data_IF_699486650551
#
_entry.id   IF_699486650551
#
_cell.length_a   1.000
_cell.length_b   1.000
_cell.length_c   1.000
_cell.angle_alpha   90.00
_cell.angle_beta   90.00
_cell.angle_gamma   90.00
#
_symmetry.space_group_name_H-M   'P 1'
#
loop_
_entity.id
_entity.type
_entity.pdbx_description
1 polymer ?
#
# COMPACT_ATOMS: atom_id res chain seq x y z
N UNK A 1 57.39 -37.10 -39.32
CA UNK A 1 55.95 -36.26 -39.48
C UNK A 1 55.11 -36.39 -38.53
N UNK A 2 55.01 -37.25 -37.47
CA UNK A 2 53.85 -37.76 -36.51
C UNK A 2 54.18 -37.34 -35.40
N UNK A 3 55.20 -37.00 -34.90
CA UNK A 3 55.56 -36.18 -33.62
C UNK A 3 55.42 -34.74 -33.16
N UNK A 4 55.25 -33.69 -34.56
CA UNK A 4 55.13 -32.57 -34.77
C UNK A 4 53.46 -32.15 -34.19
N UNK A 5 52.52 -33.05 -34.95
CA UNK A 5 51.57 -32.94 -34.93
C UNK A 5 50.87 -33.40 -33.79
N UNK A 6 51.28 -34.15 -32.67
CA UNK A 6 51.15 -34.48 -31.55
C UNK A 6 50.90 -33.29 -30.44
N UNK A 7 52.25 -32.52 -30.54
CA UNK A 7 52.45 -31.51 -29.66
C UNK A 7 51.46 -30.57 -30.09
N UNK A 8 51.47 -30.20 -31.54
CA UNK A 8 50.52 -29.43 -31.74
C UNK A 8 48.77 -29.42 -31.47
N UNK A 9 48.13 -30.51 -31.34
CA UNK A 9 47.37 -31.08 -30.84
C UNK A 9 46.86 -30.39 -29.58
N UNK A 10 48.13 -31.21 -28.42
CA UNK A 10 48.03 -30.64 -27.35
C UNK A 10 48.51 -29.13 -26.67
N UNK A 11 48.99 -28.35 -27.85
CA UNK A 11 48.57 -27.31 -27.23
C UNK A 11 47.86 -26.69 -27.48
N UNK A 12 47.08 -26.42 -28.73
CA UNK A 12 45.54 -26.54 -29.41
C UNK A 12 44.65 -26.94 -28.15
N UNK A 13 44.59 -27.69 -27.90
CA UNK A 13 43.83 -28.49 -26.56
C UNK A 13 43.64 -27.38 -25.08
N UNK A 14 44.78 -27.50 -24.98
CA UNK A 14 45.17 -26.65 -23.81
C UNK A 14 44.45 -25.11 -23.71
N UNK A 15 45.02 -24.36 -24.81
CA UNK A 15 44.56 -23.05 -25.80
C UNK A 15 43.13 -23.06 -25.61
N UNK A 16 42.67 -24.04 -26.21
CA UNK A 16 40.63 -23.95 -25.72
C UNK A 16 40.67 -24.20 -24.45
N UNK A 17 40.88 -25.05 -23.57
CA UNK A 17 40.36 -25.19 -22.05
C UNK A 17 40.48 -23.95 -21.66
N UNK A 18 41.64 -22.92 -21.54
CA UNK A 18 41.78 -21.71 -20.96
C UNK A 18 40.64 -20.88 -21.32
N UNK A 19 40.17 -20.57 -22.76
CA UNK A 19 39.36 -19.88 -23.31
C UNK A 19 38.44 -20.54 -23.10
N UNK A 20 38.10 -21.48 -23.01
CA UNK A 20 36.49 -21.80 -22.56
C UNK A 20 36.42 -21.65 -20.63
N UNK A 21 37.32 -21.83 -19.95
CA UNK A 21 37.72 -21.48 -18.58
C UNK A 21 37.61 -20.01 -18.40
N UNK A 22 37.98 -18.99 -19.61
CA UNK A 22 38.23 -17.61 -19.12
C UNK A 22 36.75 -17.40 -19.52
N UNK A 23 35.66 -17.61 -20.57
CA UNK A 23 34.62 -17.11 -20.92
C UNK A 23 33.94 -17.66 -19.74
N UNK A 24 33.94 -18.96 -19.16
CA UNK A 24 33.01 -18.73 -17.92
C UNK A 24 33.51 -18.04 -17.08
N UNK A 25 34.52 -17.99 -16.49
CA UNK A 25 35.03 -17.21 -15.74
C UNK A 25 34.41 -15.34 -15.95
N UNK A 26 34.54 -15.27 -16.88
CA UNK A 26 33.79 -13.60 -17.47
C UNK A 26 32.38 -13.40 -17.22
N UNK A 27 31.14 -14.88 -17.32
CA UNK A 27 30.06 -14.44 -17.86
C UNK A 27 29.83 -14.81 -16.22
N UNK A 28 30.72 -16.06 -15.34
CA UNK A 28 30.34 -15.75 -14.20
C UNK A 28 30.42 -14.30 -13.26
N UNK A 29 31.50 -13.49 -13.79
CA UNK A 29 31.76 -12.69 -13.19
C UNK A 29 30.96 -11.07 -14.10
N UNK A 30 30.21 -11.10 -15.50
CA UNK A 30 29.75 -10.32 -15.74
C UNK A 30 28.41 -10.82 -15.26
N UNK A 31 27.74 -11.70 -14.66
CA UNK A 31 26.27 -11.98 -14.27
C UNK A 31 26.19 -11.38 -13.33
N UNK A 32 27.21 -10.89 -11.80
CA UNK A 32 26.55 -10.19 -10.68
C UNK A 32 26.54 -8.25 -11.62
N UNK A 33 27.25 -8.07 -12.63
CA UNK A 33 26.82 -6.83 -13.14
C UNK A 33 25.58 -6.41 -13.75
N UNK A 34 25.15 -7.50 -14.40
CA UNK A 34 23.74 -7.83 -14.95
C UNK A 34 22.38 -7.86 -14.27
N UNK A 35 23.34 -8.55 -13.00
CA UNK A 35 21.78 -8.46 -11.80
C UNK A 35 21.74 -7.44 -11.55
N UNK A 36 22.72 -6.35 -11.21
CA UNK A 36 22.44 -5.41 -10.32
C UNK A 36 21.69 -4.26 -10.64
N UNK A 37 21.35 -4.10 -12.18
CA UNK A 37 19.70 -3.86 -12.58
C UNK A 37 18.95 -4.81 -12.74
N UNK A 38 18.93 -5.49 -12.24
CA UNK A 38 17.57 -6.18 -11.43
C UNK A 38 17.39 -5.26 -10.44
N UNK A 39 16.23 -4.65 -9.97
CA UNK A 39 15.16 -4.24 -9.17
C UNK A 39 15.39 -4.75 -7.87
N UNK A 40 16.57 -4.53 -7.21
CA UNK A 40 16.37 -5.13 -5.82
C UNK A 40 15.31 -4.49 -4.93
N UNK A 41 14.10 -5.28 -5.30
CA UNK A 41 12.99 -4.79 -4.36
C UNK A 41 13.15 -6.23 -3.40
N UNK A 42 14.23 -6.52 -2.70
CA UNK A 42 14.42 -7.33 -1.78
C UNK A 42 14.76 -6.62 -0.55
N UNK A 43 13.94 -6.25 0.92
CA UNK A 43 13.78 -5.62 1.84
C UNK A 43 13.51 -3.76 1.88
N UNK A 44 12.32 -3.37 1.81
CA UNK A 44 12.23 -1.99 2.81
C UNK A 44 12.74 -2.31 4.15
N UNK A 45 13.74 -1.57 4.85
CA UNK A 45 13.69 -1.64 6.19
C UNK A 45 12.37 -1.75 6.84
N UNK A 46 11.76 -2.52 7.19
CA UNK A 46 10.37 -2.65 7.96
C UNK A 46 10.14 -2.24 8.96
N UNK A 47 10.06 -0.56 8.77
CA UNK A 47 9.54 0.38 10.19
C UNK A 47 8.11 0.57 10.27
N UNK A 48 7.60 0.06 11.31
CA UNK A 48 6.25 -0.23 11.44
C UNK A 48 5.51 0.98 11.56
N UNK A 49 4.88 1.87 10.61
CA UNK A 49 4.27 3.27 10.64
C UNK A 49 3.05 2.42 11.36
N UNK A 50 2.56 3.01 12.41
CA UNK A 50 1.45 3.06 13.06
C UNK A 50 0.65 3.43 13.05
N UNK A 51 -0.74 3.21 11.96
CA UNK A 51 -2.04 3.62 11.63
C UNK A 51 -2.93 3.70 12.58
N UNK A 52 -3.58 4.48 13.18
CA UNK A 52 -4.76 4.53 13.93
C UNK A 52 -5.98 4.85 13.18
N UNK A 53 -6.74 3.79 13.05
CA UNK A 53 -8.51 4.19 12.16
C UNK A 53 -9.39 4.52 13.39
N UNK A 54 -10.31 5.26 13.09
CA UNK A 54 -11.04 5.70 14.14
C UNK A 54 -12.33 5.75 13.21
N UNK A 55 -13.71 5.17 13.18
CA UNK A 55 -14.64 5.38 12.80
C UNK A 55 -15.59 6.59 13.42
N UNK A 56 -16.41 7.43 12.49
CA UNK A 56 -17.41 8.61 12.97
C UNK A 56 -18.09 8.26 12.19
N UNK A 57 -19.71 8.04 12.82
CA UNK A 57 -21.06 7.84 12.15
C UNK A 57 -21.65 9.35 12.07
N UNK A 58 -21.44 10.59 12.52
CA UNK A 58 -22.33 11.96 12.13
C UNK A 58 -21.64 12.78 12.74
N UNK A 59 -20.47 12.75 13.24
CA UNK A 59 -19.66 14.41 13.78
C UNK A 59 -18.42 13.87 14.55
N UNK A 60 -16.85 14.46 13.74
CA UNK A 60 -15.74 14.32 14.62
C UNK A 60 -15.86 15.10 15.93
N UNK A 61 -15.90 14.33 16.87
CA UNK A 61 -16.22 14.74 18.39
C UNK A 61 -14.78 16.11 18.32
N UNK A 62 -15.25 17.29 18.80
CA UNK A 62 -14.40 18.32 19.33
C UNK A 62 -13.10 18.40 20.37
N UNK A 63 -13.50 16.85 21.22
CA UNK A 63 -12.65 16.30 22.11
C UNK A 63 -11.69 15.71 21.59
N UNK A 64 -12.12 14.72 20.59
CA UNK A 64 -11.42 13.54 20.35
C UNK A 64 -10.28 14.10 19.00
N UNK A 65 -10.77 15.35 18.37
CA UNK A 65 -10.08 16.47 17.52
C UNK A 65 -9.03 17.07 18.47
N UNK A 66 -8.72 17.15 20.25
CA UNK A 66 -7.53 17.48 21.10
C UNK A 66 -6.80 16.57 21.16
N UNK A 67 -7.15 15.14 21.59
CA UNK A 67 -5.82 14.25 21.45
C UNK A 67 -5.21 13.71 20.61
N UNK A 68 -6.13 14.12 19.02
CA UNK A 68 -5.63 13.50 17.55
C UNK A 68 -4.13 14.62 17.54
N UNK A 69 -4.17 15.60 18.44
CA UNK A 69 -3.56 16.90 17.56
C UNK A 69 -1.74 17.55 18.60
N UNK A 70 -2.23 16.48 19.42
CA UNK A 70 -1.17 16.76 20.81
C UNK A 70 0.48 16.84 19.84
N UNK A 71 0.54 15.84 19.24
CA UNK A 71 1.38 14.86 18.75
C UNK A 71 2.01 15.66 17.01
N UNK A 72 0.94 16.23 16.64
CA UNK A 72 1.73 16.97 15.57
C UNK A 72 2.82 17.93 15.86
N UNK A 73 4.18 17.49 16.12
CA UNK A 73 5.03 17.61 16.22
C UNK A 73 5.67 19.31 15.38
N UNK A 74 5.59 20.63 15.76
CA UNK A 74 6.70 21.31 15.21
C UNK A 74 6.14 21.71 13.18
N UNK A 75 4.89 21.68 13.07
CA UNK A 75 4.65 22.12 11.73
C UNK A 75 3.02 22.30 11.68
N UNK A 76 3.01 22.59 10.37
CA UNK A 76 1.25 22.60 9.47
C UNK A 76 1.00 21.35 9.28
N UNK A 77 -0.04 20.80 10.26
CA UNK A 77 -0.83 19.93 10.00
C UNK A 77 -0.71 19.34 8.42
N UNK A 78 -0.97 17.95 8.01
CA UNK A 78 -0.64 17.94 6.14
C UNK A 78 -1.97 16.69 6.60
N UNK A 79 -3.35 17.41 6.31
CA UNK A 79 -4.35 16.52 5.99
C UNK A 79 -4.83 15.36 4.73
N UNK A 80 -4.67 14.76 4.59
CA UNK A 80 -5.28 14.05 3.58
C UNK A 80 -6.74 13.74 3.62
N UNK A 81 -7.68 14.19 1.82
CA UNK A 81 -8.98 14.19 2.02
C UNK A 81 -9.61 13.55 0.86
N UNK A 82 -10.08 12.14 0.98
CA UNK A 82 -10.31 11.17 -0.01
C UNK A 82 -11.79 11.22 0.07
N UNK A 83 -12.71 11.02 -0.94
CA UNK A 83 -14.19 10.84 -1.39
C UNK A 83 -14.72 11.97 -0.11
N UNK A 84 -14.43 13.06 0.10
CA UNK A 84 -15.23 14.22 1.15
C UNK A 84 -15.92 15.43 0.56
N UNK A 85 -16.81 15.59 0.64
CA UNK A 85 -17.55 16.65 0.32
C UNK A 85 -17.58 17.91 0.42
N UNK A 86 -16.84 18.90 -0.61
CA UNK A 86 -16.03 19.61 -0.86
C UNK A 86 -16.65 21.13 -0.23
N UNK A 87 -17.61 21.21 0.38
CA UNK A 87 -18.52 22.40 0.95
C UNK A 87 -18.83 21.47 2.54
N UNK A 88 -18.37 20.64 2.76
CA UNK A 88 -18.88 19.70 4.04
C UNK A 88 -18.55 20.48 5.29
N UNK A 89 -19.39 21.24 6.14
CA UNK A 89 -18.95 21.81 7.69
C UNK A 89 -17.26 21.35 8.20
N UNK A 90 -17.78 19.90 8.13
CA UNK A 90 -15.91 19.43 7.92
C UNK A 90 -14.74 19.34 7.20
N UNK A 91 -14.91 19.56 6.33
CA UNK A 91 -14.04 20.29 5.46
C UNK A 91 -13.23 21.20 5.21
N UNK A 92 -14.24 22.48 5.81
CA UNK A 92 -13.77 23.62 6.63
C UNK A 92 -13.61 23.73 7.65
N UNK A 93 -13.84 22.80 8.63
CA UNK A 93 -13.54 22.72 10.07
C UNK A 93 -11.53 22.21 9.58
N UNK A 94 -11.45 20.93 9.00
CA UNK A 94 -10.18 20.34 9.06
C UNK A 94 -9.18 21.52 8.14
N UNK A 95 -9.47 22.04 7.03
CA UNK A 95 -8.61 23.22 6.41
C UNK A 95 -8.30 23.86 7.88
N UNK A 96 -8.62 24.79 8.51
CA UNK A 96 -8.60 25.32 9.44
C UNK A 96 -7.54 24.72 10.76
N UNK A 97 -7.28 23.38 10.64
CA UNK A 97 -6.78 22.77 11.22
C UNK A 97 -5.54 22.44 10.97
N UNK A 98 -5.15 22.37 9.47
CA UNK A 98 -4.08 22.55 8.53
C UNK A 98 -3.95 22.28 6.94
N UNK A 99 -3.48 21.94 6.43
CA UNK A 99 -2.76 21.94 4.96
C UNK A 99 -3.81 20.65 4.43
N UNK A 100 -4.98 20.79 4.55
CA UNK A 100 -5.97 20.09 3.63
C UNK A 100 -5.86 19.53 1.88
N UNK A 101 -5.29 18.70 1.52
CA UNK A 101 -4.97 18.10 0.51
C UNK A 101 -5.89 17.18 -0.07
N UNK A 102 -6.91 17.70 -1.44
CA UNK A 102 -7.96 16.23 -1.74
C UNK A 102 -7.15 15.41 -2.69
N UNK A 103 -7.44 14.11 -2.43
CA UNK A 103 -6.42 13.68 -2.71
C UNK A 103 -7.79 13.06 -4.27
N UNK A 104 -7.30 13.03 -5.28
CA UNK A 104 -8.62 12.61 -6.45
C UNK A 104 -7.68 11.48 -6.59
N UNK A 105 -8.90 10.27 -7.04
CA UNK A 105 -8.58 8.71 -7.71
C UNK A 105 -9.94 8.11 -8.83
N UNK A 106 -9.54 7.76 -9.54
CA UNK A 106 -10.71 7.27 -10.35
C UNK A 106 -11.62 5.78 -9.41
N UNK A 107 -13.06 6.18 -9.20
CA UNK A 107 -13.37 4.92 -8.45
C UNK A 107 -13.44 3.52 -9.88
N UNK A 108 -13.38 2.57 -8.85
CA UNK A 108 -13.43 0.96 -9.38
C UNK A 108 -15.12 0.93 -10.11
N UNK A 109 -14.44 0.64 -11.56
CA UNK A 109 -15.58 0.13 -12.45
C UNK A 109 -16.41 -1.05 -11.78
N UNK A 110 -17.68 -0.89 -11.65
CA UNK A 110 -19.16 -1.42 -11.22
C UNK A 110 -18.66 -3.31 -11.66
N UNK A 111 -18.17 -3.25 -12.76
CA UNK A 111 -17.86 -4.19 -13.33
C UNK A 111 -16.64 -5.53 -12.82
N UNK A 112 -16.16 -4.67 -11.75
CA UNK A 112 -15.51 -5.45 -11.00
C UNK A 112 -16.34 -5.89 -9.85
N UNK A 113 -16.44 -7.42 -9.68
CA UNK A 113 -17.28 -7.92 -8.48
C UNK A 113 -16.30 -8.38 -7.49
N UNK A 114 -16.77 -8.23 -6.05
CA UNK A 114 -16.35 -9.20 -5.23
C UNK A 114 -15.31 -10.50 -5.34
N UNK A 115 -15.93 -11.22 -6.14
CA UNK A 115 -16.09 -12.65 -6.11
C UNK A 115 -14.86 -12.69 -7.03
N UNK A 116 -14.54 -11.27 -8.10
CA UNK A 116 -13.12 -11.74 -9.05
C UNK A 116 -12.07 -11.42 -8.03
N UNK A 117 -12.15 -10.42 -6.55
CA UNK A 117 -11.29 -10.07 -5.89
C UNK A 117 -10.72 -11.13 -4.95
N UNK A 118 -11.84 -12.03 -4.48
CA UNK A 118 -11.81 -12.70 -3.37
C UNK A 118 -12.91 -14.12 -4.16
N UNK A 119 -12.05 -14.81 -4.82
CA UNK A 119 -13.05 -15.76 -5.53
C UNK A 119 -13.04 -16.86 -4.31
N UNK A 120 -13.92 -17.74 -4.46
CA UNK A 120 -14.14 -19.16 -3.72
C UNK A 120 -13.06 -19.98 -4.01
N UNK A 121 -12.17 -19.97 -3.54
CA UNK A 121 -11.37 -21.38 -3.06
C UNK A 121 -9.87 -21.24 -4.75
N UNK A 122 -8.85 -21.19 -3.51
CA UNK A 122 -7.56 -22.07 -4.68
C UNK A 122 -8.40 -23.29 -4.75
N UNK A 123 -8.74 -23.81 -5.85
CA UNK A 123 -8.60 -25.30 -6.07
C UNK A 123 -7.61 -26.41 -5.95
N UNK A 124 -7.39 -26.55 -4.75
CA UNK A 124 -6.32 -27.40 -4.25
C UNK A 124 -6.18 -28.95 -5.14
N UNK A 125 -6.74 -29.27 -6.30
CA UNK A 125 -7.45 -29.78 -7.07
C UNK A 125 -6.48 -29.35 -8.48
N UNK A 126 -5.10 -28.42 -8.74
CA UNK A 126 -4.77 -27.93 -9.81
C UNK A 126 -5.46 -27.97 -10.97
N UNK A 127 -6.95 -27.50 -11.24
CA UNK A 127 -7.39 -27.09 -12.35
C UNK A 127 -7.64 -25.07 -12.39
N UNK A 128 -7.05 -24.97 -11.32
CA UNK A 128 -6.91 -23.49 -11.33
C UNK A 128 -6.81 -22.50 -12.92
N UNK A 129 -7.72 -21.99 -13.50
CA UNK A 129 -7.37 -21.29 -14.59
C UNK A 129 -6.81 -19.90 -13.89
N UNK A 130 -5.73 -19.46 -14.21
CA UNK A 130 -5.21 -18.20 -13.98
C UNK A 130 -6.33 -17.03 -14.17
N UNK A 131 -7.01 -16.61 -13.58
CA UNK A 131 -8.08 -15.68 -12.82
C UNK A 131 -7.16 -14.77 -13.38
N UNK A 132 -7.28 -12.95 -14.11
CA UNK A 132 -6.54 -12.12 -14.21
C UNK A 132 -6.83 -11.36 -13.19
N UNK A 133 -6.29 -11.32 -11.90
CA UNK A 133 -6.34 -10.14 -10.72
C UNK A 133 -6.92 -8.98 -11.31
N UNK A 134 -7.95 -8.63 -10.71
CA UNK A 134 -8.71 -7.30 -11.76
C UNK A 134 -7.77 -6.04 -11.34
N UNK A 135 -7.78 -5.26 -11.66
CA UNK A 135 -6.95 -4.04 -10.81
C UNK A 135 -7.45 -2.91 -10.44
N UNK A 136 -7.95 -2.70 -9.56
CA UNK A 136 -8.32 -1.41 -8.26
C UNK A 136 -7.99 0.28 -9.19
N UNK A 137 -8.25 0.76 -9.36
CA UNK A 137 -7.72 2.37 -9.69
C UNK A 137 -6.99 3.16 -8.10
N UNK A 138 -6.12 3.61 -7.88
CA UNK A 138 -5.13 3.67 -7.12
C UNK A 138 -4.70 5.32 -7.80
N UNK A 139 -5.06 6.59 -6.52
CA UNK A 139 -4.12 7.37 -6.77
C UNK A 139 -2.70 7.74 -7.01
N UNK A 140 -2.13 8.27 -7.43
CA UNK A 140 -0.60 8.11 -7.73
C UNK A 140 -0.26 9.04 -5.99
N UNK A 141 0.64 7.85 -5.39
CA UNK A 141 1.11 8.36 -4.29
C UNK A 141 2.16 9.10 -3.79
N UNK A 142 3.50 8.81 -5.04
CA UNK A 142 4.37 9.84 -5.25
C UNK A 142 4.61 11.05 -5.16
N UNK A 143 3.98 11.95 -5.65
CA UNK A 143 3.86 13.15 -5.71
C UNK A 143 2.58 13.67 -4.78
N UNK A 144 2.60 12.85 -3.73
CA UNK A 144 1.26 13.60 -2.33
C UNK A 144 2.11 13.70 -1.43
N UNK A 145 3.75 13.21 -0.97
CA UNK A 145 4.09 13.02 0.16
C UNK A 145 3.29 12.41 1.46
N UNK A 146 4.30 13.63 2.41
CA UNK A 146 3.49 12.41 3.65
C UNK A 146 2.20 13.23 4.51
N UNK A 147 1.70 12.46 5.38
CA UNK A 147 0.17 13.33 5.63
C UNK A 147 0.47 12.71 7.00
N UNK A 148 -0.18 13.24 8.12
CA UNK A 148 0.04 13.40 9.52
C UNK A 148 -1.61 12.61 9.94
N UNK A 149 -2.57 12.91 9.12
CA UNK A 149 -4.00 12.94 9.03
C UNK A 149 -4.87 12.24 8.10
N UNK A 150 -5.02 11.54 7.84
CA UNK A 150 -5.61 10.82 6.61
C UNK A 150 -7.53 10.61 6.90
N UNK A 151 -8.21 11.57 6.35
CA UNK A 151 -10.05 11.46 6.16
C UNK A 151 -10.16 10.87 5.50
N UNK A 152 -11.03 9.52 5.26
CA UNK A 152 -12.01 9.08 4.24
C UNK A 152 -13.10 8.88 4.35
N UNK A 153 -13.92 9.55 3.56
CA UNK A 153 -15.37 9.49 4.02
C UNK A 153 -16.00 8.19 2.94
N UNK A 154 -16.62 7.30 3.86
CA UNK A 154 -16.82 5.74 3.07
C UNK A 154 -18.91 5.66 3.18
N UNK A 155 -18.98 5.47 1.86
CA UNK A 155 -20.57 5.58 2.30
C UNK A 155 -21.05 4.33 2.48
N UNK A 156 -21.81 4.27 3.43
CA UNK A 156 -22.64 2.73 4.10
C UNK A 156 -23.89 2.29 3.48
N UNK A 157 -23.75 1.47 3.12
CA UNK A 157 -25.22 0.10 2.94
C UNK A 157 -25.73 -0.57 3.47
N UNK A 158 -25.41 -0.47 4.99
CA UNK A 158 -26.10 -1.42 6.22
C UNK A 158 -27.21 -0.78 5.70
N UNK A 159 -28.48 -1.38 6.05
CA UNK A 159 -28.09 -3.29 6.11
C UNK A 159 -28.45 -4.35 5.04
N UNK A 160 -28.16 -2.96 3.73
CA UNK A 160 -28.25 -4.42 2.46
C UNK A 160 -27.80 -5.17 2.19
N UNK A 161 -28.06 -6.28 1.90
CA UNK A 161 -27.23 -7.69 1.61
C UNK A 161 -25.92 -7.39 1.03
N UNK A 162 -25.13 -8.06 0.99
CA UNK A 162 -23.70 -7.66 0.73
C UNK A 162 -22.90 -6.44 0.86
N UNK A 163 -23.43 -5.60 1.95
CA UNK A 163 -22.86 -4.32 2.42
C UNK A 163 -21.60 -4.40 2.61
N UNK A 164 -20.57 -5.36 3.49
CA UNK A 164 -19.72 -6.02 3.65
C UNK A 164 -18.36 -6.19 2.49
N UNK A 165 -19.08 -6.30 1.06
CA UNK A 165 -18.49 -6.72 0.45
C UNK A 165 -18.91 -5.81 -0.63
N UNK A 166 -19.22 -4.30 -0.77
CA UNK A 166 -18.48 -3.24 -1.37
C UNK A 166 -17.17 -3.27 -2.19
N UNK A 167 -17.00 -3.45 -3.41
CA UNK A 167 -15.78 -3.37 -3.94
C UNK A 167 -15.47 -1.69 -3.80
N UNK A 168 -16.10 -0.55 -3.66
CA UNK A 168 -15.83 0.78 -3.95
C UNK A 168 -16.04 1.14 -2.30
N UNK A 169 -16.66 0.33 -1.09
CA UNK A 169 -16.24 0.25 -0.04
C UNK A 169 -14.72 -0.07 0.23
N UNK A 170 -13.84 -1.61 -0.33
CA UNK A 170 -13.03 -1.71 -0.28
C UNK A 170 -11.99 -0.24 -0.72
N UNK A 171 -12.03 -0.04 -1.90
CA UNK A 171 -11.09 0.95 -2.67
C UNK A 171 -10.66 1.72 -1.80
N UNK A 172 -11.43 2.30 -1.01
CA UNK A 172 -11.50 3.65 -0.31
C UNK A 172 -10.78 3.74 0.89
N UNK A 173 -11.08 1.94 1.59
CA UNK A 173 -10.09 1.76 2.51
C UNK A 173 -8.38 1.42 2.57
N UNK A 174 -8.46 1.13 0.88
CA UNK A 174 -6.71 0.25 0.57
C UNK A 174 -6.66 1.72 -0.04
N UNK A 175 -7.11 3.16 -0.41
CA UNK A 175 -6.16 4.32 -0.81
C UNK A 175 -6.17 4.92 0.86
N UNK A 176 -6.68 5.13 1.64
CA UNK A 176 -6.13 5.53 2.89
C UNK A 176 -5.54 4.95 4.04
N UNK A 177 -5.11 3.52 3.91
CA UNK A 177 -4.43 2.62 4.18
C UNK A 177 -2.46 2.75 3.68
N UNK A 178 -2.93 3.14 2.05
CA UNK A 178 -1.83 3.16 1.32
C UNK A 178 -1.36 4.64 1.74
N UNK A 179 -1.74 5.82 1.52
CA UNK A 179 -1.69 7.04 2.16
C UNK A 179 -1.33 7.35 3.40
N UNK A 180 -1.04 6.39 4.57
CA UNK A 180 -1.13 5.91 5.99
C UNK A 180 0.18 5.56 5.71
N UNK A 181 0.53 4.61 4.88
CA UNK A 181 2.21 3.96 5.04
C UNK A 181 2.69 4.99 3.89
N UNK A 182 2.27 5.73 2.43
CA UNK A 182 2.70 6.42 2.00
C UNK A 182 3.51 7.74 2.30
N UNK A 183 4.92 7.86 1.61
CA UNK A 183 5.70 8.97 2.54
C UNK A 183 5.98 8.72 3.74
N UNK A 184 6.52 7.79 4.36
CA UNK A 184 7.62 7.56 5.33
C UNK A 184 8.82 7.44 4.40
N UNK A 185 9.99 8.06 4.67
CA UNK A 185 10.77 8.47 4.45
C UNK A 185 11.97 7.67 5.19
N UNK A 186 12.86 6.54 4.29
CA UNK A 186 13.42 5.69 4.80
C UNK A 186 14.91 6.22 5.66
N UNK A 187 14.57 7.92 5.67
CA UNK A 187 15.52 8.97 6.58
C UNK A 187 15.12 9.02 7.60
N UNK A 188 14.15 8.96 7.88
CA UNK A 188 13.42 9.63 9.39
C UNK A 188 13.31 8.25 10.40
N UNK A 189 14.05 9.02 11.24
CA UNK A 189 14.39 8.34 13.00
C UNK A 189 13.55 7.91 13.55
N UNK A 190 13.04 8.74 13.57
CA UNK A 190 11.21 8.81 14.32
C UNK A 190 9.91 7.42 14.02
N UNK A 191 9.37 7.23 15.05
CA UNK A 191 7.90 6.52 15.05
C UNK A 191 7.02 7.34 14.09
N UNK A 192 6.90 7.12 12.63
CA UNK A 192 5.58 7.47 11.83
C UNK A 192 4.48 7.44 12.61
N UNK A 193 3.65 7.86 13.31
CA UNK A 193 2.36 7.76 13.80
C UNK A 193 1.52 8.12 12.91
N UNK A 194 0.37 7.83 11.64
CA UNK A 194 -0.36 8.48 10.67
C UNK A 194 -2.25 7.70 11.62
N UNK A 195 -2.83 8.76 11.51
CA UNK A 195 -4.26 8.78 12.20
C UNK A 195 -5.19 8.48 10.57
N UNK A 196 -5.97 7.33 10.73
CA UNK A 196 -7.00 6.95 9.75
C UNK A 196 -8.39 7.38 10.48
N UNK A 197 -9.11 8.51 10.05
CA UNK A 197 -10.43 9.11 10.34
C UNK A 197 -11.50 8.44 9.16
N UNK A 198 -12.25 7.48 9.57
CA UNK A 198 -13.15 7.00 8.89
C UNK A 198 -14.59 7.36 8.81
N UNK A 199 -14.81 8.03 8.30
CA UNK A 199 -16.14 9.00 8.19
C UNK A 199 -17.41 8.15 7.85
N UNK A 200 -17.73 7.22 7.99
CA UNK A 200 -18.86 5.90 7.75
C UNK A 200 -19.93 5.70 9.23
N UNK A 201 -21.32 5.91 8.58
CA UNK A 201 -22.20 5.02 9.52
C UNK A 201 -21.66 3.34 9.65
N UNK A 202 -20.87 3.07 9.03
CA UNK A 202 -20.37 1.62 8.71
C UNK A 202 -19.33 1.61 9.48
N UNK A 203 -18.71 0.79 10.10
CA UNK A 203 -17.50 0.25 11.06
C UNK A 203 -16.59 -0.14 9.65
N UNK A 204 -15.04 0.69 9.55
CA UNK A 204 -14.23 0.05 8.85
C UNK A 204 -14.05 -1.28 9.00
N UNK A 205 -13.70 -1.36 7.82
CA UNK A 205 -12.99 -3.01 7.36
C UNK A 205 -11.84 -3.47 8.04
N UNK A 206 -11.94 -4.32 8.74
CA UNK A 206 -11.15 -5.22 10.19
C UNK A 206 -10.18 -5.69 9.17
N UNK A 207 -10.21 -6.42 7.97
CA UNK A 207 -9.08 -6.93 7.02
C UNK A 207 -8.31 -5.76 6.75
N UNK A 208 -8.44 -4.21 7.19
CA UNK A 208 -7.19 -3.41 6.80
C UNK A 208 -7.15 -2.71 8.30
N UNK A 209 -8.09 -2.32 8.98
CA UNK A 209 -7.50 -1.63 10.05
C UNK A 209 -7.40 -2.58 10.77
N UNK A 210 -7.46 -3.96 11.13
CA UNK A 210 -7.51 -4.55 12.26
C UNK A 210 -8.19 -3.75 13.21
N UNK A 211 -8.71 -5.06 14.46
CA UNK A 211 -9.77 -4.95 15.79
C UNK A 211 -8.77 -3.99 16.88
N UNK A 212 -7.60 -3.97 16.84
CA UNK A 212 -6.34 -3.13 18.03
C UNK A 212 -6.43 -2.02 17.49
N UNK A 213 -6.64 -1.31 16.00
CA UNK A 213 -6.33 0.17 15.78
C UNK A 213 -7.76 0.62 15.71
N UNK A 214 -8.66 -0.02 16.08
CA UNK A 214 -10.14 0.98 16.18
C UNK A 214 -10.14 1.38 17.62
N UNK A 215 -9.15 2.00 17.85
CA UNK A 215 -9.39 3.19 19.20
C UNK A 215 -9.96 4.40 19.23
N UNK A 216 -11.19 4.16 19.64
CA UNK A 216 -11.64 5.95 19.98
C UNK A 216 -13.42 6.04 19.38
N UNK A 217 -14.19 5.01 19.03
CA UNK A 217 -15.91 5.26 19.08
C UNK A 217 -15.92 3.85 19.45
N UNK A 218 -16.04 3.55 21.03
CA UNK A 218 -17.51 2.83 20.95
C UNK A 218 -18.55 3.30 20.47
N UNK A 219 -19.17 2.53 20.10
CA UNK A 219 -20.49 2.15 19.74
C UNK A 219 -21.04 2.42 21.16
N UNK A 220 -21.23 4.00 21.30
CA UNK A 220 -22.71 3.76 22.51
C UNK A 220 -23.80 3.38 21.78
N UNK A 221 -24.03 1.80 22.34
CA UNK A 221 -25.01 0.71 22.13
C UNK A 221 -26.23 1.63 23.27
N UNK A 222 -26.68 2.65 22.52
CA UNK A 222 -28.22 2.82 23.48
C UNK A 222 -29.17 1.78 24.03
N UNK A 223 -29.33 1.27 24.59
CA UNK A 223 -30.05 0.38 25.79
C UNK A 223 -31.23 1.18 26.61
#
# INVERSE_FOLDING_TARGET
MAFMVQKSYNHAFLSLFFLTSFALMLIIYLSPVLLQDYPSRLHPKTRTTRILATNTSAKLPESSTVKLFEKASNGTLRIALVNMDADSDRVVHLSRLGRAVRVGFERVSESVKWSNLYPKWIDEEETCRRQKCPKIPMPDFEDLGRFDVVVVGVPCRYPEEGWRRDVFRLQLHLIAANLAVSGASLEEEEEAEVKVVVVSECRAMEEIFGWVLQVGAAFEEDR
#
